data_IF_233416312167
#
_entry.id   IF_233416312167
#
_cell.length_a   1.000
_cell.length_b   1.000
_cell.length_c   1.000
_cell.angle_alpha   90.00
_cell.angle_beta   90.00
_cell.angle_gamma   90.00
#
_symmetry.space_group_name_H-M   'P 1'
#
loop_
_entity.id
_entity.type
_entity.pdbx_description
1 polymer ?
#
# COMPACT_ATOMS: atom_id res chain seq x y z
N UNK A 1 25.93 30.44 -0.88
CA UNK A 1 26.31 30.15 -2.18
C UNK A 1 26.42 29.27 -2.97
N UNK A 2 25.94 28.44 -3.30
CA UNK A 2 26.38 27.70 -4.72
C UNK A 2 25.12 26.40 -5.23
N UNK A 3 24.09 27.48 -5.79
CA UNK A 3 23.07 26.49 -6.60
C UNK A 3 23.44 26.30 -7.66
N UNK A 4 24.04 25.05 -7.69
CA UNK A 4 24.27 23.34 -8.63
C UNK A 4 23.00 24.07 -9.35
N UNK A 5 23.27 24.46 -10.69
CA UNK A 5 22.48 24.48 -11.99
C UNK A 5 21.59 23.30 -12.34
N UNK A 6 19.95 23.37 -12.27
CA UNK A 6 19.14 22.40 -12.87
C UNK A 6 19.20 22.70 -14.41
N UNK A 7 19.83 21.88 -14.95
CA UNK A 7 20.00 21.67 -16.48
C UNK A 7 18.66 21.06 -16.92
N UNK A 8 18.01 21.56 -17.09
CA UNK A 8 17.04 21.37 -18.61
C UNK A 8 15.45 21.79 -18.15
N UNK A 9 14.93 22.73 -18.90
CA UNK A 9 13.44 23.22 -18.77
C UNK A 9 12.44 22.07 -18.60
N UNK A 10 12.31 21.90 -17.42
CA UNK A 10 11.10 20.66 -17.17
C UNK A 10 10.00 21.31 -16.63
N UNK A 11 9.64 22.05 -18.00
CA UNK A 11 7.98 22.73 -17.83
C UNK A 11 7.06 21.00 -17.77
N UNK A 12 5.97 21.04 -16.76
CA UNK A 12 5.12 20.26 -17.01
C UNK A 12 4.85 20.27 -18.69
N UNK A 13 3.74 18.75 -18.58
CA UNK A 13 3.40 18.33 -20.17
C UNK A 13 1.89 18.35 -20.08
N UNK A 14 1.45 17.67 -18.88
CA UNK A 14 0.26 17.65 -18.48
C UNK A 14 -0.49 18.44 -17.90
N UNK A 15 -0.19 18.80 -16.50
CA UNK A 15 -0.08 19.88 -15.80
C UNK A 15 0.11 21.25 -15.99
N UNK A 16 -0.69 22.71 -15.18
CA UNK A 16 -0.61 23.65 -16.01
C UNK A 16 0.69 24.28 -14.99
N UNK A 17 1.08 23.45 -14.21
CA UNK A 17 2.26 23.87 -13.05
C UNK A 17 2.56 23.08 -12.39
N UNK A 18 3.79 22.70 -11.54
CA UNK A 18 4.19 21.56 -10.69
C UNK A 18 3.46 22.09 -8.96
N UNK A 19 2.31 22.69 -9.06
CA UNK A 19 1.63 22.73 -7.61
C UNK A 19 0.88 22.42 -7.19
N UNK A 20 -0.42 22.65 -5.79
CA UNK A 20 -1.04 22.58 -5.63
C UNK A 20 -2.39 23.56 -7.08
N UNK A 21 -2.97 24.54 -7.16
CA UNK A 21 -3.25 25.24 -8.28
C UNK A 21 -3.23 24.55 -9.27
N UNK A 22 -2.35 23.84 -9.98
CA UNK A 22 -2.63 23.36 -11.34
C UNK A 22 -3.14 22.21 -10.86
N UNK A 23 -2.75 21.45 -9.83
CA UNK A 23 -3.11 20.08 -8.87
C UNK A 23 -4.67 19.93 -9.46
N UNK A 24 -5.45 21.01 -8.27
CA UNK A 24 -6.54 21.42 -8.39
C UNK A 24 -7.68 21.49 -9.43
N UNK A 25 -7.23 22.00 -10.53
CA UNK A 25 -7.35 22.12 -12.13
C UNK A 25 -7.71 21.07 -12.95
N UNK A 26 -6.23 20.33 -12.99
CA UNK A 26 -6.30 19.12 -12.97
C UNK A 26 -7.34 17.91 -13.04
N UNK A 27 -7.68 17.94 -11.46
CA UNK A 27 -8.74 16.94 -10.87
C UNK A 27 -9.92 17.54 -11.17
N UNK A 28 -10.71 18.96 -11.10
CA UNK A 28 -11.34 19.50 -11.95
C UNK A 28 -12.00 19.08 -13.62
N UNK A 29 -10.83 18.80 -13.94
CA UNK A 29 -10.99 18.17 -15.73
C UNK A 29 -11.46 17.22 -15.44
N UNK A 30 -12.09 17.25 -16.92
CA UNK A 30 -12.51 15.87 -17.77
C UNK A 30 -11.09 14.85 -17.89
N UNK A 31 -10.06 15.11 -17.92
CA UNK A 31 -9.43 13.82 -18.02
C UNK A 31 -9.00 13.50 -16.56
N UNK A 32 -8.95 14.09 -15.66
CA UNK A 32 -9.39 13.03 -14.36
C UNK A 32 -10.17 12.41 -13.57
N UNK A 33 -10.21 11.05 -14.08
CA UNK A 33 -11.27 10.12 -13.63
C UNK A 33 -10.68 9.26 -13.06
N UNK A 34 -9.18 8.50 -12.95
CA UNK A 34 -9.00 7.30 -12.60
C UNK A 34 -7.46 7.95 -11.98
N UNK A 35 -7.88 8.36 -10.34
CA UNK A 35 -7.37 8.76 -9.32
C UNK A 35 -6.48 7.12 -8.73
N UNK A 36 -4.86 6.87 -8.64
CA UNK A 36 -4.76 5.57 -8.09
C UNK A 36 -4.04 6.09 -6.60
N UNK A 37 -4.38 5.17 -5.79
CA UNK A 37 -3.76 5.38 -4.29
C UNK A 37 -2.63 4.67 -4.28
N UNK A 38 -1.50 5.42 -3.57
CA UNK A 38 -0.68 4.61 -2.85
C UNK A 38 -0.08 5.03 -1.66
N UNK A 39 -0.31 4.84 -0.06
CA UNK A 39 -0.39 4.75 1.28
C UNK A 39 0.56 3.82 1.89
N UNK A 40 0.91 5.13 3.38
CA UNK A 40 1.87 4.20 4.14
C UNK A 40 1.50 4.22 5.44
N UNK A 41 2.48 3.94 6.76
CA UNK A 41 1.66 4.77 7.44
C UNK A 41 1.35 6.03 7.92
N UNK A 42 2.19 6.56 7.20
CA UNK A 42 2.15 8.49 7.58
C UNK A 42 0.77 8.83 7.56
N UNK A 43 0.19 8.12 6.42
CA UNK A 43 -1.63 8.49 6.72
C UNK A 43 -2.63 8.33 7.98
N UNK A 44 -1.97 7.26 8.76
CA UNK A 44 -2.42 6.61 10.05
C UNK A 44 -1.72 7.04 11.39
N UNK A 45 -0.58 8.47 11.50
CA UNK A 45 -0.11 8.90 12.42
C UNK A 45 -0.57 9.59 13.40
N UNK A 46 -1.53 10.37 13.04
CA UNK A 46 -2.51 11.38 13.43
C UNK A 46 -3.79 10.56 14.06
N UNK A 47 -4.39 9.24 13.79
CA UNK A 47 -5.07 7.58 14.35
C UNK A 47 -4.32 8.01 15.66
N UNK A 48 -2.76 8.43 16.08
CA UNK A 48 -2.12 7.40 16.90
C UNK A 48 -1.89 5.89 16.78
N UNK A 49 -1.54 6.03 15.18
CA UNK A 49 -0.82 4.44 15.25
C UNK A 49 0.58 4.68 14.84
N UNK A 50 1.45 4.73 15.62
CA UNK A 50 2.88 5.01 15.00
C UNK A 50 3.20 4.08 13.83
N UNK A 51 4.10 5.63 13.32
CA UNK A 51 4.52 4.99 11.78
C UNK A 51 5.93 3.45 11.85
N UNK A 52 6.31 2.68 11.21
CA UNK A 52 7.62 1.91 11.73
C UNK A 52 8.65 2.70 12.16
N UNK A 53 8.96 3.89 11.43
CA UNK A 53 10.88 4.37 11.12
C UNK A 53 11.04 5.60 11.97
N UNK A 54 10.05 6.25 12.28
CA UNK A 54 10.09 8.16 12.78
C UNK A 54 11.09 7.42 14.29
N UNK A 55 11.77 8.45 13.95
CA UNK A 55 13.06 8.55 15.50
C UNK A 55 11.81 8.63 16.46
N UNK A 56 12.32 8.10 17.98
CA UNK A 56 11.06 8.58 18.72
C UNK A 56 10.30 7.78 19.27
N UNK A 57 9.47 8.07 18.44
CA UNK A 57 7.76 7.48 18.45
C UNK A 57 7.34 6.39 17.19
N UNK A 58 8.21 6.07 16.18
CA UNK A 58 7.93 4.66 15.34
C UNK A 58 8.11 3.26 16.38
N UNK A 59 7.21 2.47 16.04
CA UNK A 59 7.07 1.45 16.59
C UNK A 59 8.75 0.71 16.39
N UNK A 60 9.39 0.53 15.89
CA UNK A 60 10.81 0.32 16.23
C UNK A 60 11.23 0.82 17.07
N UNK A 61 11.23 1.92 17.52
CA UNK A 61 12.00 2.50 18.81
C UNK A 61 11.40 2.27 20.34
N UNK A 62 10.15 1.56 20.24
CA UNK A 62 9.59 1.30 21.59
C UNK A 62 9.67 -0.64 21.16
N UNK A 63 10.49 -0.99 20.47
CA UNK A 63 10.59 -2.61 20.38
C UNK A 63 12.23 -2.85 21.04
N UNK A 64 12.59 -1.87 21.79
CA UNK A 64 13.99 -2.66 22.25
C UNK A 64 13.95 -3.19 23.39
N UNK A 65 12.73 -3.21 23.96
CA UNK A 65 12.48 -3.96 25.37
C UNK A 65 12.04 -5.68 24.99
N UNK A 66 12.16 -5.86 23.91
CA UNK A 66 11.54 -7.22 23.79
C UNK A 66 13.00 -8.07 22.71
N UNK A 67 14.14 -7.47 23.11
CA UNK A 67 15.34 -8.26 22.90
C UNK A 67 15.70 -8.65 21.82
N UNK A 68 15.24 -7.83 20.01
CA UNK A 68 15.22 -8.54 18.85
C UNK A 68 16.70 -8.30 18.43
N UNK A 69 17.10 -9.09 17.74
CA UNK A 69 18.61 -8.73 17.19
C UNK A 69 18.59 -7.52 16.44
N UNK A 70 17.26 -6.68 15.87
CA UNK A 70 16.99 -6.00 14.86
C UNK A 70 15.40 -5.43 14.98
N UNK A 71 15.11 -4.09 14.77
CA UNK A 71 13.60 -4.14 14.79
C UNK A 71 12.83 -4.86 14.20
N UNK A 72 13.13 -4.81 12.87
CA UNK A 72 12.53 -5.79 11.57
C UNK A 72 12.23 -6.82 12.04
N UNK A 73 12.92 -7.68 13.08
CA UNK A 73 12.98 -9.11 13.35
C UNK A 73 11.53 -9.66 13.69
N UNK A 74 10.58 -8.81 14.04
CA UNK A 74 9.31 -9.19 14.91
C UNK A 74 8.41 -8.64 13.61
N UNK A 75 8.90 -9.10 12.15
CA UNK A 75 8.01 -9.27 11.36
C UNK A 75 8.78 -9.61 10.34
N UNK A 76 9.63 -10.34 10.76
CA UNK A 76 10.38 -11.53 9.76
C UNK A 76 9.77 -13.19 10.05
N UNK A 77 9.55 -13.61 8.81
CA UNK A 77 8.82 -15.04 9.11
C UNK A 77 9.80 -16.12 9.76
N UNK A 78 10.86 -16.24 9.26
CA UNK A 78 12.26 -17.01 9.56
C UNK A 78 12.27 -16.45 11.48
N UNK A 79 12.08 -15.17 12.07
CA UNK A 79 12.08 -15.12 13.28
C UNK A 79 10.78 -15.61 13.90
N UNK A 80 9.32 -15.34 13.19
CA UNK A 80 8.28 -15.55 13.87
C UNK A 80 8.51 -17.20 14.41
N UNK A 81 9.01 -17.92 13.32
CA UNK A 81 9.13 -19.95 13.38
C UNK A 81 9.93 -20.17 14.75
N UNK A 82 10.61 -19.16 14.98
CA UNK A 82 11.19 -19.35 15.82
C UNK A 82 11.08 -18.91 17.06
N UNK A 83 10.77 -17.90 17.22
CA UNK A 83 10.03 -17.09 18.53
C UNK A 83 8.87 -16.44 18.27
N UNK A 84 7.63 -16.90 18.41
CA UNK A 84 6.53 -15.96 17.75
C UNK A 84 5.88 -15.03 19.05
N UNK A 85 6.72 -15.04 20.25
CA UNK A 85 5.97 -14.38 21.28
C UNK A 85 6.22 -12.40 21.52
N UNK A 86 7.32 -12.27 20.61
CA UNK A 86 7.47 -11.11 20.34
C UNK A 86 6.40 -10.13 19.65
N UNK A 87 6.27 -11.12 18.33
CA UNK A 87 5.10 -10.60 17.68
C UNK A 87 3.82 -10.87 18.57
N UNK A 88 3.15 -11.80 19.20
CA UNK A 88 1.93 -11.70 19.76
C UNK A 88 2.18 -10.34 20.99
N UNK A 89 3.32 -10.53 21.49
CA UNK A 89 3.04 -9.32 22.34
C UNK A 89 2.65 -7.80 21.60
N UNK A 90 3.11 -7.89 20.58
CA UNK A 90 3.00 -6.39 19.95
C UNK A 90 1.65 -6.61 19.14
N UNK A 91 0.99 -7.42 18.61
CA UNK A 91 -0.25 -7.93 18.00
C UNK A 91 -1.53 -7.43 18.98
N UNK A 92 -1.27 -7.54 20.21
CA UNK A 92 -2.26 -6.70 21.59
C UNK A 92 -2.23 -5.27 21.14
N UNK A 93 -1.13 -4.85 21.40
CA UNK A 93 -0.86 -3.63 21.52
C UNK A 93 -1.79 -2.56 20.09
N UNK A 94 -1.56 -3.37 18.88
CA UNK A 94 -1.92 -3.16 17.13
C UNK A 94 -2.94 -3.89 16.88
N UNK A 95 -4.34 -4.46 17.81
CA UNK A 95 -4.90 -5.03 17.51
C UNK A 95 -6.25 -4.34 16.88
N UNK A 96 -7.19 -4.03 16.22
CA UNK A 96 -8.02 -3.31 15.45
C UNK A 96 -9.04 -2.72 16.57
N UNK A 97 -9.69 -1.75 16.06
CA UNK A 97 -10.72 -0.98 16.41
C UNK A 97 -10.54 -0.28 18.01
N UNK A 98 -9.06 -0.12 18.36
CA UNK A 98 -8.75 1.28 18.73
C UNK A 98 -8.42 2.76 18.03
N UNK A 99 -8.65 2.93 17.02
CA UNK A 99 -8.28 3.71 16.38
C UNK A 99 -9.13 4.42 15.46
N UNK A 100 -9.43 5.70 15.80
CA UNK A 100 -10.62 6.40 14.70
C UNK A 100 -9.52 6.44 13.06
N UNK A 101 -10.25 6.57 11.81
CA UNK A 101 -9.87 6.74 10.93
C UNK A 101 -9.46 8.48 10.49
N UNK A 102 -8.31 8.79 9.78
CA UNK A 102 -8.35 9.87 10.00
C UNK A 102 -8.88 10.51 8.90
N UNK A 103 -8.45 11.87 8.72
CA UNK A 103 -9.38 12.73 7.55
C UNK A 103 -8.57 12.31 6.30
N UNK A 104 -7.48 12.03 6.22
CA UNK A 104 -6.59 11.55 5.33
C UNK A 104 -7.76 10.19 4.40
N UNK A 105 -7.94 9.34 5.69
CA UNK A 105 -8.57 8.36 5.15
C UNK A 105 -9.86 8.69 4.42
N UNK A 106 -10.51 9.86 5.18
CA UNK A 106 -12.21 9.86 4.90
C UNK A 106 -11.85 10.90 3.16
N UNK A 107 -11.09 11.46 2.74
CA UNK A 107 -10.31 11.59 1.33
C UNK A 107 -10.47 10.62 0.80
N UNK A 108 -10.42 9.63 0.86
CA UNK A 108 -10.23 8.29 -0.07
C UNK A 108 -11.59 7.83 0.07
N UNK A 109 -11.86 7.64 0.85
CA UNK A 109 -13.67 7.73 0.54
C UNK A 109 -14.07 8.44 0.12
N UNK A 110 -14.22 10.36 -0.18
CA UNK A 110 -14.57 11.02 -0.57
C UNK A 110 -14.23 11.06 -2.26
N UNK A 111 -13.40 10.53 -2.60
CA UNK A 111 -12.90 10.35 -4.14
C UNK A 111 -13.74 9.07 -4.88
N UNK A 112 -13.68 8.30 -4.05
CA UNK A 112 -14.78 6.50 -3.87
C UNK A 112 -15.96 7.59 -4.08
N UNK A 113 -17.03 7.96 -3.46
CA UNK A 113 -18.31 9.27 -3.29
C UNK A 113 -18.05 9.78 -4.96
N UNK A 114 -17.04 10.67 -5.19
CA UNK A 114 -17.03 11.51 -6.65
C UNK A 114 -17.17 10.14 -8.03
N UNK A 115 -16.34 9.08 -7.33
CA UNK A 115 -16.26 8.24 -8.86
C UNK A 115 -15.16 8.29 -9.01
N UNK A 116 -13.88 8.87 -8.65
CA UNK A 116 -12.62 9.39 -9.07
C UNK A 116 -11.55 8.08 -8.46
N UNK A 117 -12.01 7.30 -7.39
CA UNK A 117 -11.36 6.64 -7.19
C UNK A 117 -11.20 5.18 -7.68
N UNK A 118 -10.10 4.98 -8.85
CA UNK A 118 -9.88 3.85 -9.28
C UNK A 118 -9.38 2.49 -8.47
N UNK A 119 -8.17 2.79 -7.79
CA UNK A 119 -7.56 1.85 -6.76
C UNK A 119 -6.69 2.40 -5.89
N UNK A 120 -6.70 2.05 -4.35
CA UNK A 120 -6.32 2.09 -3.25
C UNK A 120 -5.02 1.16 -3.25
N UNK A 121 -3.87 1.15 -3.44
CA UNK A 121 -2.68 0.45 -2.90
C UNK A 121 -2.60 0.86 -1.93
N UNK A 122 -2.63 -0.18 -0.15
CA UNK A 122 -2.16 0.54 1.12
C UNK A 122 -0.84 -0.74 1.66
N UNK A 123 0.20 -0.16 2.18
CA UNK A 123 0.54 -0.88 3.00
C UNK A 123 0.05 -1.12 4.21
N UNK A 124 -0.58 -0.27 4.82
CA UNK A 124 -1.05 -0.26 6.21
C UNK A 124 -1.76 -1.82 6.41
N UNK A 125 -1.85 -2.06 7.51
CA UNK A 125 -2.80 -3.27 8.20
C UNK A 125 -3.65 -3.16 9.13
N UNK A 126 -3.53 -1.95 9.14
CA UNK A 126 -4.42 -1.02 10.64
C UNK A 126 -6.35 -1.41 10.06
N UNK A 127 -6.41 -1.52 9.02
CA UNK A 127 -7.65 -1.24 7.98
C UNK A 127 -8.62 -0.03 8.35
N UNK A 128 -7.59 0.81 8.68
CA UNK A 128 -8.74 2.16 8.71
C UNK A 128 -8.86 2.41 7.38
N UNK A 129 -8.92 2.08 6.00
CA UNK A 129 -9.10 2.45 5.20
C UNK A 129 -10.70 2.08 4.51
N UNK A 130 -10.79 0.40 5.27
CA UNK A 130 -12.19 -0.02 5.52
C UNK A 130 -13.29 0.84 6.30
N UNK A 131 -12.75 0.81 6.93
CA UNK A 131 -13.61 1.88 8.71
C UNK A 131 -13.60 3.56 8.10
N UNK A 132 -12.92 3.93 7.41
CA UNK A 132 -13.29 4.77 6.79
C UNK A 132 -14.71 4.64 5.81
N UNK A 133 -15.00 3.47 5.07
CA UNK A 133 -16.01 3.40 4.03
C UNK A 133 -15.64 3.02 2.94
N UNK A 134 -14.54 3.04 2.06
CA UNK A 134 -13.95 3.30 1.58
C UNK A 134 -14.57 1.48 1.21
N UNK A 135 -14.80 1.56 -0.52
CA UNK A 135 -14.77 0.24 -1.14
C UNK A 135 -14.20 -0.56 -0.95
N UNK A 136 -14.33 -2.10 -0.63
CA UNK A 136 -13.68 -2.98 -0.61
C UNK A 136 -12.71 -3.31 -1.47
N UNK A 137 -13.53 -3.43 -2.97
CA UNK A 137 -13.03 -3.90 -3.96
C UNK A 137 -11.97 -2.90 -4.68
N UNK A 138 -12.08 -1.79 -4.21
CA UNK A 138 -11.18 -0.47 -4.20
C UNK A 138 -9.95 -0.58 -3.23
N UNK A 139 -9.70 -0.95 -2.63
CA UNK A 139 -8.76 -1.51 -1.64
C UNK A 139 -7.83 -2.75 -1.75
N UNK A 140 -6.53 -2.64 -2.17
CA UNK A 140 -5.48 -3.59 -2.18
C UNK A 140 -4.45 -3.87 -1.12
N UNK A 141 -4.54 -4.26 0.03
CA UNK A 141 -3.77 -4.33 0.72
C UNK A 141 -2.29 -5.29 0.34
N UNK A 142 -1.43 -4.65 0.38
CA UNK A 142 -0.67 -5.19 -0.21
C UNK A 142 0.52 -6.07 0.58
N UNK A 143 0.33 -5.29 2.05
CA UNK A 143 1.20 -5.98 3.16
C UNK A 143 -0.19 -7.24 4.18
N UNK A 144 -1.61 -7.14 3.35
CA UNK A 144 -2.52 -7.93 4.13
C UNK A 144 -2.87 -7.07 5.32
N UNK A 145 -3.58 -7.79 5.86
CA UNK A 145 -4.23 -7.16 7.42
C UNK A 145 -4.71 -8.60 8.60
N UNK A 146 -5.39 -7.38 9.58
CA UNK A 146 -5.43 -8.66 10.74
C UNK A 146 -7.23 -8.75 10.38
N UNK A 147 -7.87 -8.79 8.93
CA UNK A 147 -8.86 -8.75 8.85
C UNK A 147 -9.29 -10.54 8.95
N UNK A 148 -8.14 -10.90 8.36
CA UNK A 148 -8.09 -12.33 8.00
C UNK A 148 -6.86 -13.31 8.82
N UNK A 149 -6.57 -14.80 9.58
CA UNK A 149 -5.47 -15.51 10.09
C UNK A 149 -5.59 -16.74 9.59
N UNK A 150 -4.59 -17.50 9.44
CA UNK A 150 -4.04 -18.53 8.67
C UNK A 150 -2.57 -19.11 9.15
N UNK A 151 -2.88 -20.35 9.24
CA UNK A 151 -1.87 -21.47 9.55
C UNK A 151 -0.33 -21.13 8.96
N UNK A 152 0.82 -20.55 9.30
CA UNK A 152 2.06 -20.55 8.59
C UNK A 152 2.46 -21.49 7.63
N UNK A 153 1.94 -22.82 7.65
CA UNK A 153 2.72 -23.90 7.58
C UNK A 153 0.73 -24.66 6.60
N UNK A 154 0.03 -25.15 6.71
CA UNK A 154 -0.80 -25.65 6.20
C UNK A 154 -1.88 -24.50 5.63
N UNK A 155 -1.91 -23.15 5.41
CA UNK A 155 -2.71 -22.27 5.40
C UNK A 155 -3.69 -22.05 5.47
N UNK A 156 -4.24 -23.22 6.40
CA UNK A 156 -5.45 -23.34 6.91
C UNK A 156 -6.57 -21.99 7.67
N UNK A 157 -7.67 -21.66 7.41
CA UNK A 157 -7.79 -20.40 8.21
C UNK A 157 -8.47 -20.71 9.57
N UNK A 158 -7.95 -20.02 10.37
CA UNK A 158 -7.97 -19.74 11.91
C UNK A 158 -9.05 -19.03 12.12
N UNK A 159 -10.10 -19.58 13.42
CA UNK A 159 -11.26 -19.04 13.73
C UNK A 159 -10.96 -17.45 14.25
N UNK A 160 -11.30 -16.30 13.96
CA UNK A 160 -11.54 -14.97 14.27
C UNK A 160 -11.70 -14.64 16.13
N UNK A 161 -12.16 -15.32 16.38
CA UNK A 161 -12.44 -15.26 18.07
C UNK A 161 -11.76 -15.78 18.87
N UNK A 162 -11.39 -17.21 18.42
CA UNK A 162 -9.71 -17.66 18.65
C UNK A 162 -9.02 -16.92 18.65
N UNK A 163 -8.72 -16.31 17.79
CA UNK A 163 -7.48 -15.62 17.28
C UNK A 163 -7.55 -14.45 18.33
N UNK A 164 -8.76 -14.21 18.51
CA UNK A 164 -8.97 -12.56 19.26
C UNK A 164 -8.30 -12.98 20.80
N UNK A 165 -8.97 -14.12 20.63
CA UNK A 165 -8.50 -14.53 22.57
C UNK A 165 -6.94 -14.69 22.72
N UNK A 166 -6.48 -15.61 21.69
CA UNK A 166 -5.19 -15.79 21.76
C UNK A 166 -3.90 -14.51 21.53
N UNK A 167 -4.63 -13.62 20.79
CA UNK A 167 -3.92 -11.82 21.02
C UNK A 167 -4.41 -11.32 22.09
N UNK A 168 -5.52 -11.46 23.04
CA UNK A 168 -5.75 -10.38 24.02
C UNK A 168 -5.11 -11.32 25.22
N UNK A 169 -4.66 -12.70 25.32
CA UNK A 169 -4.42 -12.91 26.58
C UNK A 169 -3.06 -13.39 26.03
N UNK A 170 -2.50 -12.32 25.28
CA UNK A 170 -1.12 -12.83 24.54
C UNK A 170 -0.37 -14.83 24.50
N UNK A 171 -1.05 -15.03 24.34
CA UNK A 171 -0.89 -16.59 24.23
C UNK A 171 -0.73 -16.86 22.41
N UNK A 172 0.08 -17.62 22.33
CA UNK A 172 0.13 -18.05 20.64
C UNK A 172 -0.43 -19.10 20.50
N UNK A 173 -1.49 -18.49 19.15
CA UNK A 173 -2.47 -19.49 18.82
C UNK A 173 -1.25 -20.69 17.74
N UNK A 174 -2.00 -22.07 17.64
CA UNK A 174 -1.66 -22.99 16.94
C UNK A 174 -3.01 -23.42 16.47
N UNK A 175 -2.49 -23.92 14.90
CA UNK A 175 -3.52 -24.52 14.20
C UNK A 175 -3.84 -25.64 14.80
N UNK A 176 -5.07 -26.17 14.62
CA UNK A 176 -6.19 -27.18 15.34
C UNK A 176 -5.58 -28.70 14.37
N UNK A 177 -4.83 -28.55 13.43
CA UNK A 177 -4.85 -29.67 12.04
C UNK A 177 -3.64 -30.13 12.09
N UNK A 178 -2.73 -28.89 12.19
CA UNK A 178 -0.85 -29.42 11.83
C UNK A 178 -0.02 -29.37 13.49
N UNK A 179 -1.12 -28.53 14.07
CA UNK A 179 -0.24 -27.79 15.51
C UNK A 179 0.83 -26.71 15.24
N UNK A 180 0.74 -26.37 13.85
CA UNK A 180 2.04 -25.21 13.52
C UNK A 180 1.43 -24.05 14.05
N UNK A 181 2.17 -22.45 13.68
CA UNK A 181 2.17 -21.57 14.51
C UNK A 181 0.91 -20.28 13.18
N UNK A 182 -0.34 -19.98 13.87
CA UNK A 182 -0.88 -19.03 13.70
C UNK A 182 -0.76 -17.68 13.48
N UNK A 183 -0.95 -16.90 12.48
CA UNK A 183 -0.58 -15.33 12.26
C UNK A 183 -1.81 -14.60 11.61
N UNK A 184 -2.27 -13.82 12.10
CA UNK A 184 -3.39 -12.72 11.04
C UNK A 184 -2.29 -12.92 9.44
N UNK A 185 -2.98 -12.44 8.48
CA UNK A 185 -3.04 -12.43 7.08
C UNK A 185 -2.02 -11.12 7.28
N UNK A 186 -1.41 -10.82 7.37
CA UNK A 186 -0.20 -9.38 7.67
C UNK A 186 0.90 -10.69 7.10
N UNK A 187 1.51 -9.96 5.76
CA UNK A 187 2.74 -10.28 5.12
C UNK A 187 3.88 -10.00 5.80
N UNK A 188 4.88 -11.19 6.32
CA UNK A 188 6.06 -10.73 7.08
C UNK A 188 6.98 -10.38 5.63
N UNK A 189 8.01 -10.13 6.62
CA UNK A 189 9.22 -10.20 5.40
C UNK A 189 9.86 -11.52 5.18
N UNK A 190 10.06 -12.10 3.72
CA UNK A 190 10.34 -13.21 3.10
C UNK A 190 9.10 -13.82 3.15
N UNK A 191 8.06 -13.59 3.32
CA UNK A 191 6.22 -14.01 2.41
C UNK A 191 6.18 -13.25 1.17
N UNK A 192 5.91 -14.31 0.06
CA UNK A 192 5.38 -13.36 -0.90
C UNK A 192 3.71 -12.38 -0.53
N UNK A 193 3.72 -11.66 -1.47
CA UNK A 193 2.84 -10.63 -1.74
C UNK A 193 1.64 -11.52 -2.10
N UNK A 194 0.36 -10.56 -1.62
CA UNK A 194 -0.98 -11.74 -1.49
C UNK A 194 -1.32 -11.19 -3.60
N UNK A 195 -1.83 -12.55 -3.83
CA UNK A 195 -1.88 -12.21 -5.35
C UNK A 195 -2.87 -11.38 -6.26
N UNK A 196 -3.90 -11.08 -5.17
CA UNK A 196 -4.68 -9.81 -5.23
C UNK A 196 -4.04 -8.56 -5.63
N UNK A 197 -2.87 -8.46 -4.69
CA UNK A 197 -2.24 -7.44 -4.94
C UNK A 197 -1.24 -7.32 -6.56
N UNK A 198 -0.76 -8.20 -6.83
CA UNK A 198 0.08 -8.88 -7.96
C UNK A 198 -0.92 -8.40 -9.23
N UNK A 199 -2.04 -9.15 -9.03
CA UNK A 199 -3.13 -9.52 -10.26
C UNK A 199 -4.07 -7.76 -10.12
N UNK A 200 -3.31 -6.60 -9.80
CA UNK A 200 -4.23 -5.27 -9.15
C UNK A 200 -2.97 -4.98 -9.74
N UNK A 201 -1.50 -4.89 -9.81
CA UNK A 201 -0.62 -4.08 -10.40
C UNK A 201 -0.97 -3.41 -12.19
N UNK A 202 -1.46 -4.06 -13.10
CA UNK A 202 -1.61 -3.83 -14.00
C UNK A 202 -2.69 -2.83 -13.94
N UNK A 203 -3.24 -2.39 -13.18
CA UNK A 203 -4.51 -1.09 -13.06
C UNK A 203 -3.92 -0.08 -13.34
N UNK A 204 -2.06 0.02 -12.84
CA UNK A 204 -1.48 1.40 -13.28
C UNK A 204 -1.82 1.73 -14.38
N UNK A 205 -1.62 1.16 -15.56
CA UNK A 205 -1.73 1.64 -16.61
C UNK A 205 -3.01 2.49 -16.77
N UNK A 206 -4.23 2.65 -15.89
CA UNK A 206 -5.93 3.07 -16.10
C UNK A 206 -5.30 4.50 -15.57
N UNK A 207 -4.22 4.94 -14.34
CA UNK A 207 -4.24 5.96 -13.75
C UNK A 207 -3.98 7.48 -14.46
N UNK A 208 -4.86 8.18 -14.54
CA UNK A 208 -4.62 9.64 -14.88
C UNK A 208 -4.25 10.49 -14.18
N UNK A 209 -4.08 9.99 -12.85
CA UNK A 209 -3.64 10.73 -11.77
C UNK A 209 -3.01 9.51 -10.57
N UNK A 210 -1.81 9.43 -10.12
CA UNK A 210 -1.17 8.73 -8.90
C UNK A 210 -1.25 9.68 -8.12
N UNK A 211 -1.74 9.55 -6.78
CA UNK A 211 -1.06 10.08 -5.08
C UNK A 211 -0.77 9.69 -4.23
N UNK A 212 0.61 9.74 -3.66
CA UNK A 212 1.26 8.68 -3.23
C UNK A 212 1.56 9.46 -1.68
N UNK A 213 0.76 9.41 -0.81
CA UNK A 213 0.84 9.58 0.59
C UNK A 213 1.32 8.98 1.52
N UNK A 214 1.98 9.61 2.49
CA UNK A 214 2.31 8.90 3.98
C UNK A 214 3.47 7.93 4.01
N UNK A 215 3.86 7.84 2.91
CA UNK A 215 5.11 6.78 2.81
C UNK A 215 6.49 6.82 2.27
N UNK A 216 7.66 6.38 2.90
CA UNK A 216 9.08 6.10 2.65
C UNK A 216 9.68 5.51 1.29
N UNK A 217 8.56 4.99 0.88
CA UNK A 217 8.84 4.35 -0.32
C UNK A 217 10.13 3.54 -0.74
N UNK A 218 10.31 2.80 0.78
CA UNK A 218 11.50 2.23 0.31
C UNK A 218 11.29 0.37 0.46
N UNK A 219 10.20 -0.07 0.98
CA UNK A 219 9.74 -1.52 0.89
C UNK A 219 9.41 -2.17 -0.48
N UNK A 220 10.26 -2.74 -0.85
CA UNK A 220 10.18 -3.47 -2.28
C UNK A 220 8.96 -4.66 -1.92
N UNK A 221 8.27 -5.08 -3.12
CA UNK A 221 8.07 -4.13 -4.72
C UNK A 221 7.06 -2.51 -4.71
N UNK A 222 6.22 -2.58 -3.45
CA UNK A 222 5.52 -1.72 -3.21
C UNK A 222 5.86 0.00 -3.53
N UNK A 223 7.13 -0.18 -3.31
CA UNK A 223 7.97 1.16 -3.89
C UNK A 223 8.23 1.57 -4.96
N UNK A 224 8.45 0.45 -5.87
CA UNK A 224 8.38 0.80 -7.60
C UNK A 224 7.26 0.80 -7.85
N UNK A 225 5.96 0.80 -8.01
CA UNK A 225 4.90 0.85 -8.60
C UNK A 225 4.84 2.47 -8.45
N UNK A 226 4.91 3.32 -7.65
CA UNK A 226 5.11 4.62 -7.96
C UNK A 226 5.72 4.93 -9.45
N UNK A 227 6.49 4.36 -10.23
CA UNK A 227 7.61 4.04 -11.32
C UNK A 227 6.73 3.76 -12.55
N UNK A 228 5.94 3.13 -12.28
CA UNK A 228 5.02 1.94 -13.07
C UNK A 228 4.02 2.65 -13.97
N UNK A 229 3.66 4.10 -13.39
CA UNK A 229 2.43 4.75 -13.98
C UNK A 229 3.22 5.43 -15.40
N UNK A 230 2.14 5.80 -16.71
CA UNK A 230 2.77 6.39 -17.77
C UNK A 230 3.89 7.54 -17.54
N UNK A 231 4.48 7.84 -18.27
CA UNK A 231 5.21 9.07 -18.08
C UNK A 231 4.05 10.23 -18.41
N UNK A 232 3.32 10.75 -18.83
CA UNK A 232 2.22 11.13 -18.77
C UNK A 232 1.08 11.08 -17.63
N UNK A 233 1.13 10.20 -16.74
CA UNK A 233 0.38 9.96 -15.72
C UNK A 233 0.90 11.28 -14.33
N UNK A 234 0.46 12.43 -14.25
CA UNK A 234 1.14 12.68 -12.88
C UNK A 234 1.21 12.42 -11.66
N UNK A 235 2.33 13.03 -10.90
CA UNK A 235 2.29 11.94 -9.71
C UNK A 235 2.41 12.93 -8.71
N UNK A 236 1.54 13.04 -7.56
CA UNK A 236 1.34 13.77 -6.63
C UNK A 236 2.49 13.20 -5.43
N UNK A 237 3.34 13.42 -4.23
CA UNK A 237 3.78 13.39 -3.45
C UNK A 237 3.02 14.10 -2.24
N UNK A 238 2.17 13.47 -1.01
CA UNK A 238 1.75 14.25 0.13
C UNK A 238 2.51 13.51 1.18
N UNK A 239 3.73 14.17 1.51
CA UNK A 239 4.88 13.79 2.36
C UNK A 239 5.61 14.64 3.41
N UNK A 240 5.61 14.03 4.45
CA UNK A 240 6.53 15.25 5.05
C UNK A 240 8.02 15.17 4.52
N UNK A 241 8.60 14.20 3.75
CA UNK A 241 10.00 14.24 3.45
C UNK A 241 9.76 13.71 2.04
N UNK A 242 10.82 14.03 1.21
CA UNK A 242 10.92 14.26 0.05
C UNK A 242 11.48 12.39 -0.66
N UNK A 243 10.66 11.93 -0.91
CA UNK A 243 11.16 10.16 -1.04
C UNK A 243 10.81 9.82 -3.08
N UNK A 244 11.28 8.16 -3.01
CA UNK A 244 11.26 7.69 -4.23
C UNK A 244 12.32 8.41 -5.10
N UNK A 245 11.48 8.60 -6.28
CA UNK A 245 12.16 9.47 -7.34
C UNK A 245 11.43 10.69 -7.86
N UNK A 246 10.35 11.28 -7.04
CA UNK A 246 9.86 12.62 -7.07
C UNK A 246 10.35 13.35 -7.17
N UNK A 247 10.13 14.36 -8.40
CA UNK A 247 10.38 15.87 -8.26
C UNK A 247 11.80 15.80 -9.80
N UNK A 248 11.73 14.50 -10.24
CA UNK A 248 12.20 13.80 -11.45
C UNK A 248 11.53 14.08 -12.59
N UNK A 249 10.38 13.57 -12.48
CA UNK A 249 9.72 13.71 -14.22
C UNK A 249 9.04 15.19 -13.82
N UNK A 250 8.68 16.02 -15.35
CA UNK A 250 8.09 17.44 -15.41
C UNK A 250 6.54 17.58 -14.74
N UNK A 251 5.67 16.84 -14.43
CA UNK A 251 4.45 16.54 -14.22
C UNK A 251 4.65 15.80 -12.50
N UNK A 252 5.34 15.91 -11.73
CA UNK A 252 6.04 15.51 -10.66
C UNK A 252 4.96 16.75 -9.60
N UNK A 253 4.21 16.63 -8.73
CA UNK A 253 4.04 17.94 -7.64
C UNK A 253 4.16 17.08 -6.45
N UNK A 254 5.11 17.80 -5.64
CA UNK A 254 5.46 17.65 -4.49
C UNK A 254 5.00 18.86 -3.35
N UNK A 255 4.06 17.79 -2.38
CA UNK A 255 3.41 18.70 -0.94
C UNK A 255 3.58 18.17 0.26
N UNK A 256 4.74 18.63 0.54
CA UNK A 256 5.23 18.80 1.65
C UNK A 256 4.46 19.28 3.01
N UNK A 257 4.60 18.31 4.02
CA UNK A 257 3.68 18.41 5.08
C UNK A 257 2.82 17.23 5.39
N UNK A 258 1.99 17.67 6.70
CA UNK A 258 1.11 16.31 7.11
C UNK A 258 -0.04 15.93 5.96
N UNK A 259 -0.31 14.81 5.84
CA UNK A 259 -0.94 14.26 5.01
C UNK A 259 -2.22 15.22 5.23
N UNK A 260 -2.80 15.14 6.37
CA UNK A 260 -4.21 15.57 7.02
C UNK A 260 -4.67 17.23 6.48
N UNK A 261 -3.43 17.58 6.73
CA UNK A 261 -3.08 19.42 6.19
C UNK A 261 -3.23 19.66 4.89
N UNK A 262 -2.69 18.87 4.16
CA UNK A 262 -2.63 18.85 2.84
C UNK A 262 -3.83 18.20 2.09
N UNK A 263 -4.49 17.37 2.35
CA UNK A 263 -5.67 17.05 2.17
C UNK A 263 -6.82 18.01 2.80
N UNK A 264 -6.89 18.27 3.62
CA UNK A 264 -7.90 19.74 3.39
C UNK A 264 -7.48 20.80 3.00
N UNK A 265 -6.29 21.16 2.85
CA UNK A 265 -6.16 22.38 1.64
C UNK A 265 -6.58 21.73 0.29
N UNK A 266 -6.18 20.71 -0.02
CA UNK A 266 -6.92 20.35 -1.40
C UNK A 266 -8.01 20.51 -1.51
N UNK A 267 -8.70 19.48 -0.77
CA UNK A 267 -10.15 19.59 -0.44
C UNK A 267 -10.94 20.97 -0.06
N UNK A 268 -10.51 22.02 0.52
CA UNK A 268 -10.93 23.13 -0.31
C UNK A 268 -11.04 23.85 -0.96
N UNK A 269 -9.54 23.95 -1.70
CA UNK A 269 -9.34 24.58 -3.30
C UNK A 269 -10.50 23.92 -4.28
N UNK A 270 -10.90 22.37 -3.75
CA UNK A 270 -11.96 21.07 -4.52
C UNK A 270 -13.34 22.28 -4.59
N UNK A 271 -13.39 22.77 -3.27
CA UNK A 271 -14.54 22.88 -2.78
C UNK A 271 -15.30 21.90 -2.18
N UNK A 272 -14.87 20.71 -1.30
CA UNK A 272 -15.26 19.80 -1.08
C UNK A 272 -15.16 19.24 0.90
N UNK A 273 -14.43 20.52 1.33
CA UNK A 273 -14.19 20.61 2.44
C UNK A 273 -15.04 20.15 3.66
N UNK A 274 -16.64 20.57 3.25
CA UNK A 274 -17.38 20.63 4.05
C UNK A 274 -18.10 18.94 4.20
N UNK A 275 -18.10 18.33 2.97
CA UNK A 275 -18.21 16.85 2.49
C UNK A 275 -17.34 16.19 3.34
N UNK A 276 -15.49 16.33 3.11
CA UNK A 276 -15.10 15.90 3.73
C UNK A 276 -15.07 15.78 5.05
N UNK A 277 -15.26 16.85 6.08
CA UNK A 277 -15.22 16.66 7.12
C UNK A 277 -16.56 16.04 7.98
N UNK A 278 -17.53 15.95 7.19
CA UNK A 278 -18.87 15.14 7.28
C UNK A 278 -18.55 13.81 6.84
N UNK A 279 -17.88 13.29 6.16
CA UNK A 279 -17.28 11.57 6.06
C UNK A 279 -16.82 12.10 7.31
N UNK A 280 -15.68 12.49 7.37
CA UNK A 280 -14.90 12.02 8.88
C UNK A 280 -15.38 11.98 10.06
N UNK A 281 -16.81 12.92 10.03
CA UNK A 281 -17.89 12.89 11.31
C UNK A 281 -18.26 11.48 11.58
N UNK A 282 -18.61 11.27 10.62
CA UNK A 282 -19.80 9.64 10.29
C UNK A 282 -18.66 8.39 10.50
N UNK A 283 -16.99 8.38 11.11
CA UNK A 283 -16.34 7.72 11.34
C UNK A 283 -16.05 7.52 13.13
N UNK A 284 -16.87 8.64 13.66
CA UNK A 284 -16.83 8.58 15.28
C UNK A 284 -17.39 7.35 15.32
N UNK A 285 -19.10 6.99 14.85
CA UNK A 285 -19.42 5.67 15.11
C UNK A 285 -18.75 4.67 15.09
N UNK A 286 -17.37 4.37 14.49
CA UNK A 286 -16.90 3.06 13.82
C UNK A 286 -16.02 2.87 14.99
N UNK A 287 -15.62 3.46 16.28
CA UNK A 287 -15.07 3.61 17.49
C UNK A 287 -15.69 3.29 18.73
N UNK A 288 -17.23 3.49 18.73
CA UNK A 288 -18.60 3.57 19.79
C UNK A 288 -18.84 1.81 19.40
N UNK A 289 -18.88 1.36 18.43
CA UNK A 289 -19.47 0.03 18.09
C UNK A 289 -18.47 -1.06 18.87
N UNK A 290 -17.03 -1.05 18.81
CA UNK A 290 -16.17 -1.48 18.82
C UNK A 290 -15.97 -1.89 20.81
N UNK A 291 -15.97 -0.34 21.07
CA UNK A 291 -16.05 -0.34 22.27
C UNK A 291 -17.04 -1.06 23.70
N UNK A 292 -18.22 -1.09 23.02
CA UNK A 292 -19.45 -1.50 23.89
C UNK A 292 -19.31 -3.22 23.99
N UNK A 293 -18.04 -3.61 23.35
CA UNK A 293 -17.71 -5.29 23.37
C UNK A 293 -16.48 -5.27 25.06
N UNK A 294 -15.80 -4.25 25.27
CA UNK A 294 -15.00 -4.04 26.18
C UNK A 294 -15.16 -3.42 27.68
N UNK A 295 -15.26 -4.29 28.69
CA UNK A 295 -15.85 -3.73 29.84
C UNK A 295 -14.97 -2.84 30.42
N UNK A 296 -15.47 -1.72 31.05
CA UNK A 296 -14.42 -0.48 31.24
C UNK A 296 -12.53 -1.41 32.43
N UNK A 297 -13.13 -2.36 33.12
CA UNK A 297 -11.99 -2.94 33.57
C UNK A 297 -10.92 -3.82 32.59
N UNK A 298 -11.26 -3.35 31.14
CA UNK A 298 -10.26 -3.71 30.15
C UNK A 298 -9.06 -2.84 29.81
N UNK A 299 -9.46 -1.77 30.19
CA UNK A 299 -8.75 -0.34 29.10
C UNK A 299 -7.57 -0.34 30.13
N UNK A 300 -6.31 0.04 29.26
CA UNK A 300 -5.21 -0.07 29.97
C UNK A 300 -5.03 1.69 30.23
N UNK A 301 -5.10 2.02 31.74
CA UNK A 301 -4.34 3.49 32.03
C UNK A 301 -3.03 3.03 31.84
N UNK A 302 -2.37 3.82 30.98
CA UNK A 302 -1.00 4.21 30.61
C UNK A 302 -0.55 4.49 31.72
N UNK A 303 0.67 3.76 32.67
CA UNK A 303 1.89 4.55 33.95
C UNK A 303 2.05 5.77 33.17
N UNK A 304 2.09 6.67 34.12
CA UNK A 304 2.70 7.79 33.91
C UNK A 304 3.95 7.69 34.43
N UNK A 305 4.32 6.58 34.75
CA UNK A 305 6.24 6.22 35.22
C UNK A 305 6.52 4.78 34.41
N UNK A 306 7.67 4.38 34.08
CA UNK A 306 8.27 3.39 33.15
C UNK A 306 7.95 2.47 34.44
N UNK A 307 7.38 1.21 34.38
CA UNK A 307 7.37 -0.11 35.55
C UNK A 307 8.72 -0.21 35.08
N UNK A 308 9.21 -0.89 36.61
CA UNK A 308 10.33 -1.99 36.47
C UNK A 308 10.07 -3.58 36.03
N UNK A 309 10.71 -3.41 35.33
CA UNK A 309 10.76 -4.94 34.61
C UNK A 309 10.03 -5.82 35.12
N UNK A 310 9.10 -5.94 34.84
CA UNK A 310 7.72 -6.37 35.41
C UNK A 310 7.75 -8.49 35.49
N UNK A 311 7.56 -9.02 36.50
CA UNK A 311 7.56 -10.93 36.69
C UNK A 311 6.86 -11.19 35.49
N UNK A 312 6.26 -10.59 34.55
CA UNK A 312 5.47 -11.59 33.03
C UNK A 312 6.44 -12.00 32.58
N UNK A 313 7.51 -11.04 32.40
CA UNK A 313 8.69 -12.03 31.19
C UNK A 313 9.43 -12.67 31.80
N UNK A 314 9.43 -13.24 33.49
CA UNK A 314 10.67 -14.63 33.93
C UNK A 314 9.35 -15.40 33.86
N UNK A 315 8.09 -15.15 33.77
CA UNK A 315 6.89 -16.09 33.93
C UNK A 315 6.42 -17.05 32.73
N UNK A 316 7.15 -16.04 31.62
CA UNK A 316 6.91 -16.20 29.96
C UNK A 316 8.10 -16.99 29.80
N UNK A 317 9.75 -16.45 30.20
CA UNK A 317 10.67 -17.17 30.14
C UNK A 317 10.71 -18.66 30.87
N UNK A 318 10.11 -18.94 32.07
CA UNK A 318 10.02 -19.99 32.84
C UNK A 318 8.82 -21.45 31.94
N UNK A 319 7.62 -20.81 31.07
CA UNK A 319 6.66 -21.28 30.32
C UNK A 319 8.32 -22.27 29.02
N UNK A 320 8.98 -20.88 28.56
CA UNK A 320 9.55 -21.67 27.31
C UNK A 320 10.50 -22.57 28.27
N UNK A 321 11.30 -22.53 28.86
CA UNK A 321 12.05 -23.87 29.75
C UNK A 321 11.42 -25.23 29.74
N UNK A 322 10.31 -24.81 30.07
CA UNK A 322 9.61 -25.92 30.47
C UNK A 322 8.81 -26.61 29.71
N UNK A 323 8.84 -25.94 27.94
CA UNK A 323 8.08 -26.48 26.64
C UNK A 323 9.37 -27.07 26.05
N UNK A 324 10.65 -26.40 26.79
CA UNK A 324 12.02 -26.98 25.91
C UNK A 324 12.67 -28.30 26.97
N UNK A 325 12.03 -29.06 28.20
CA UNK A 325 12.16 -30.01 29.43
C UNK A 325 11.08 -31.03 28.35
N UNK A 326 10.01 -30.83 27.80
CA UNK A 326 8.62 -31.60 27.41
C UNK A 326 9.06 -31.98 26.48
N UNK A 327 10.15 -31.70 25.04
CA UNK A 327 10.35 -31.80 23.82
C UNK A 327 11.05 -33.28 23.78
N UNK A 328 11.01 -33.69 24.25
CA UNK A 328 11.93 -35.24 23.93
C UNK A 328 10.86 -35.67 22.55
N UNK A 329 10.62 -35.10 21.76
CA UNK A 329 9.62 -36.16 20.50
C UNK A 329 9.79 -35.34 19.59
N UNK A 330 10.84 -34.97 19.06
CA UNK A 330 10.84 -34.94 17.21
C UNK A 330 12.30 -34.88 16.96
N UNK A 331 12.85 -36.28 16.43
CA UNK A 331 14.37 -35.95 15.60
C UNK A 331 14.05 -36.56 13.96
N UNK A 332 14.19 -35.55 13.03
CA UNK A 332 14.45 -36.40 11.29
C UNK A 332 12.94 -36.27 11.09
N UNK A 333 12.48 -34.99 10.11
CA UNK A 333 11.94 -35.14 9.23
C UNK A 333 12.70 -35.22 7.92
N UNK A 334 13.10 -35.95 6.76
CA UNK A 334 13.91 -35.74 5.63
C UNK A 334 13.66 -34.37 4.59
N UNK A 335 14.17 -33.89 4.61
CA UNK A 335 14.58 -32.57 3.51
C UNK A 335 14.15 -32.91 1.97
N UNK A 336 13.09 -31.89 1.30
CA UNK A 336 12.62 -32.91 0.00
C UNK A 336 13.94 -32.60 -0.80
N UNK A 337 14.13 -33.05 -2.07
CA UNK A 337 15.07 -33.48 -2.83
C UNK A 337 15.33 -32.17 -3.23
N UNK A 338 16.21 -31.27 -3.30
CA UNK A 338 17.30 -29.83 -4.14
C UNK A 338 17.04 -30.75 -5.87
N UNK A 339 15.91 -29.88 -6.22
CA UNK A 339 16.55 -29.83 -8.20
C UNK A 339 17.35 -28.53 -8.29
N UNK A 340 18.46 -29.17 -8.93
CA UNK A 340 19.17 -28.17 -9.37
C UNK A 340 19.39 -27.42 -10.94
N UNK A 341 19.22 -26.08 -10.50
CA UNK A 341 19.66 -25.69 -11.83
C UNK A 341 20.57 -24.14 -11.36
N UNK A 342 21.88 -24.27 -12.51
CA UNK A 342 22.94 -23.40 -11.80
C UNK A 342 22.69 -21.84 -12.81
N UNK A 343 23.01 -21.09 -12.11
CA UNK A 343 23.09 -19.81 -12.54
C UNK A 343 24.58 -20.21 -13.15
N UNK A 344 24.80 -19.37 -14.31
CA UNK A 344 26.11 -19.23 -15.06
C UNK A 344 26.88 -18.12 -14.47
N UNK A 345 28.14 -17.80 -14.48
CA UNK A 345 28.53 -16.65 -14.06
C UNK A 345 29.20 -16.14 -15.23
N UNK A 346 28.95 -14.56 -14.96
CA UNK A 346 30.05 -14.00 -15.77
C UNK A 346 30.10 -12.78 -14.63
N UNK A 347 31.32 -12.39 -14.95
CA UNK A 347 32.17 -11.12 -13.78
C UNK A 347 32.22 -9.73 -13.99
N UNK A 348 31.88 -9.01 -12.45
CA UNK A 348 32.34 -8.03 -12.68
C UNK A 348 33.58 -7.24 -13.05
N UNK A 349 33.57 -5.88 -13.84
CA UNK A 349 35.37 -5.06 -13.50
C UNK A 349 34.55 -3.83 -13.59
N UNK A 350 35.30 -2.67 -12.39
CA UNK A 350 35.75 -1.41 -12.27
C UNK A 350 36.29 -0.96 -13.05
N UNK A 351 35.76 0.66 -13.57
CA UNK A 351 36.58 1.69 -13.64
C UNK A 351 38.05 1.75 -14.60
N UNK A 352 37.72 2.84 -15.35
CA UNK A 352 38.51 3.95 -16.28
C UNK A 352 39.89 3.74 -16.37
N UNK A 353 40.95 4.47 -17.14
CA UNK A 353 40.13 5.14 -18.73
C UNK A 353 41.78 4.73 -19.63
N UNK A 354 41.77 5.07 -20.70
CA UNK A 354 43.36 5.32 -21.57
C UNK A 354 43.05 6.14 -22.86
N UNK A 355 43.47 6.92 -23.00
CA UNK A 355 43.50 8.02 -24.21
C UNK A 355 44.27 7.00 -25.37
N UNK A 356 43.98 6.90 -26.57
CA UNK A 356 45.27 7.52 -28.00
C UNK A 356 44.75 7.92 -28.74
N UNK A 357 45.07 8.26 -29.84
CA UNK A 357 44.79 9.41 -30.73
C UNK A 357 45.01 8.79 -32.00
N UNK A 358 44.41 9.01 -33.29
CA UNK A 358 44.87 9.34 -34.61
C UNK A 358 45.13 8.15 -35.40
N UNK A 359 44.48 8.12 -36.80
CA UNK A 359 44.69 8.15 -37.67
C UNK A 359 43.34 7.49 -38.89
N UNK A 360 42.89 8.31 -39.88
CA UNK A 360 42.44 8.99 -41.15
C UNK A 360 43.09 7.56 -42.07
N UNK A 361 42.12 7.55 -43.19
CA UNK A 361 41.08 8.15 -43.83
C UNK A 361 40.14 7.30 -44.74
N UNK A 362 39.71 7.27 -46.35
CA UNK A 362 37.97 7.15 -46.17
C UNK A 362 37.62 6.32 -47.24
N UNK A 363 36.21 5.97 -47.28
CA UNK A 363 35.82 5.52 -48.45
C UNK A 363 34.19 6.23 -48.60
N UNK A 364 33.96 6.48 -49.85
CA UNK A 364 33.34 7.77 -50.29
C UNK A 364 31.76 7.75 -50.13
N UNK A 365 30.79 8.78 -50.54
CA UNK A 365 30.00 9.42 -50.75
C UNK A 365 29.52 9.13 -52.63
N UNK A 366 28.06 8.43 -52.65
CA UNK A 366 27.41 8.70 -54.22
C UNK A 366 26.23 9.24 -54.08
N UNK A 367 25.81 10.18 -54.86
CA UNK A 367 24.64 10.94 -54.95
C UNK A 367 23.44 10.71 -55.29
N UNK A 368 22.37 11.30 -55.23
CA UNK A 368 21.03 10.92 -55.81
C UNK A 368 20.87 10.25 -57.58
N UNK A 369 19.69 9.85 -57.78
CA UNK A 369 19.21 10.11 -58.49
C UNK A 369 17.49 10.20 -58.10
N UNK A 370 16.51 11.09 -58.85
CA UNK A 370 14.91 11.00 -58.26
C UNK A 370 14.10 10.38 -59.53
N UNK A 371 13.23 10.19 -58.91
CA UNK A 371 11.66 10.13 -59.90
C UNK A 371 10.94 9.09 -58.55
N UNK A 372 9.51 9.56 -58.81
CA UNK A 372 9.01 10.48 -59.27
C UNK A 372 7.63 9.39 -59.98
N UNK A 373 6.63 9.48 -59.35
CA UNK A 373 5.37 9.26 -59.14
C UNK A 373 4.48 8.88 -57.83
N UNK A 374 3.00 9.81 -57.79
CA UNK A 374 2.14 9.72 -57.05
C UNK A 374 1.18 8.94 -57.84
N UNK A 375 0.20 7.84 -56.74
CA UNK A 375 -1.35 8.22 -57.86
C UNK A 375 -1.77 6.75 -55.70
N UNK A 376 -2.45 6.81 -54.98
CA UNK A 376 -3.33 7.04 -53.91
C UNK A 376 -3.95 5.45 -54.12
N UNK A 377 -4.29 4.75 -52.99
CA UNK A 377 -4.98 3.34 -52.77
C UNK A 377 -6.21 4.04 -51.56
N UNK A 378 -7.32 4.24 -51.85
CA UNK A 378 -8.69 4.58 -51.47
C UNK A 378 -9.05 2.74 -50.70
N UNK A 379 -9.61 3.11 -49.32
CA UNK A 379 -10.38 2.13 -48.66
C UNK A 379 -12.14 1.51 -49.54
N UNK A 380 -12.11 0.86 -48.70
CA UNK A 380 -13.83 0.29 -49.30
C UNK A 380 -14.17 -0.02 -48.10
N UNK A 381 -15.43 0.10 -47.86
CA UNK A 381 -16.58 0.05 -47.14
C UNK A 381 -17.43 -0.52 -47.67
N UNK A 382 -18.32 -1.11 -47.49
CA UNK A 382 -19.73 -1.99 -48.24
C UNK A 382 -20.49 -1.22 -47.02
N UNK A 383 -21.34 -0.18 -47.39
CA UNK A 383 -23.10 -0.60 -47.61
C UNK A 383 -24.33 -0.53 -46.13
N UNK A 384 -24.81 0.11 -45.85
CA UNK A 384 -25.83 0.14 -45.21
C UNK A 384 -26.82 0.38 -46.73
N UNK A 385 -28.20 -0.72 -46.99
CA UNK A 385 -28.80 -0.02 -47.27
C UNK A 385 -30.35 -0.99 -47.14
N UNK A 386 -31.75 -0.67 -46.46
CA UNK A 386 -33.06 -0.61 -46.52
C UNK A 386 -33.18 -1.88 -45.94
N UNK A 387 -34.82 -1.80 -44.97
CA UNK A 387 -35.39 -0.54 -44.98
C UNK A 387 -37.17 -1.17 -44.56
N UNK A 388 -37.85 -1.04 -43.63
CA UNK A 388 -39.32 -1.03 -43.24
C UNK A 388 -39.86 -2.16 -42.90
N UNK A 389 -40.85 -2.74 -41.90
CA UNK A 389 -41.98 -1.97 -41.60
C UNK A 389 -42.95 -2.61 -39.99
N UNK A 390 -43.48 -1.69 -39.27
CA UNK A 390 -44.89 -2.31 -38.74
C UNK A 390 -44.46 -1.62 -37.64
N UNK A 391 -45.00 -0.76 -36.54
CA UNK A 391 -46.14 -0.66 -36.46
C UNK A 391 -47.28 -1.23 -35.69
N UNK A 392 -47.61 -0.96 -34.49
CA UNK A 392 -49.00 -0.58 -33.52
C UNK A 392 -49.59 -1.83 -32.94
N UNK A 393 -49.51 -2.00 -31.71
CA UNK A 393 -50.52 -2.08 -30.64
C UNK A 393 -50.02 -3.08 -29.33
N UNK A 394 -50.56 -2.12 -28.20
CA UNK A 394 -51.91 -1.98 -27.79
C UNK A 394 -51.88 -1.82 -26.40
N UNK A 395 -52.77 -0.46 -25.74
CA UNK A 395 -52.77 -0.15 -24.05
C UNK A 395 -53.69 -1.70 -24.16
N UNK A 396 -53.71 -1.93 -22.67
CA UNK A 396 -54.99 -1.57 -21.03
C UNK A 396 -54.78 -2.30 -20.04
N UNK A 397 -55.35 -1.97 -19.46
CA UNK A 397 -55.56 -2.44 -17.92
C UNK A 397 -54.01 -2.20 -16.56
N UNK A 398 -54.20 -1.58 -16.06
CA UNK A 398 -54.87 -1.35 -14.86
C UNK A 398 -56.07 -2.64 -13.74
N UNK A 399 -55.46 -2.48 -12.54
CA UNK A 399 -56.32 -2.56 -11.64
C UNK A 399 -55.45 -2.70 -10.39
N UNK A 400 -56.52 -1.58 -9.60
CA UNK A 400 -55.62 -1.45 -7.89
C UNK A 400 -56.01 -2.61 -6.76
N UNK A 401 -54.90 -2.32 -5.78
CA UNK A 401 -55.45 -2.70 -4.51
C UNK A 401 -54.63 -1.65 -3.67
N UNK A 402 -56.34 -0.94 -2.89
CA UNK A 402 -56.03 -0.05 -2.50
C UNK A 402 -55.62 1.09 -2.36
#
# INVERSE_FOLDING_TARGET
MNFRRQTRSNKPKVLSANDLPALVEFMKSDKCKNVILMLGAGVSTSAGIPDFRSPETGLYSNLARLNLPHPEAVFEINFFRRNPVPFYTLAHELYPGKFRPTITHSFIRLLAEKGLLHTCFTQNIDTLERRAGVPEEKIIEAHGSFATQRCIYCHEEYDDEKMREHILSKKIAKCDSCGGYVKPDIVFFGEALPDNFIGAVPNLRYADLLIVMGTSLTVQPFASLADRVDYSCPRVLINLDLVGSFGSRSDDVVLLGKCDDVVKKISKELGWEDELIRLWNETEATVLSDTAHIKPTDLPVLPKEAPEESETLKEIEKQLEKLELDGTGLKDAPAPPATSSTPANMPSADTKPLTTDVTSTPVPKETLKTDGTKVPISAPEPSEDQVNKSEQRAETTTENKL
#
